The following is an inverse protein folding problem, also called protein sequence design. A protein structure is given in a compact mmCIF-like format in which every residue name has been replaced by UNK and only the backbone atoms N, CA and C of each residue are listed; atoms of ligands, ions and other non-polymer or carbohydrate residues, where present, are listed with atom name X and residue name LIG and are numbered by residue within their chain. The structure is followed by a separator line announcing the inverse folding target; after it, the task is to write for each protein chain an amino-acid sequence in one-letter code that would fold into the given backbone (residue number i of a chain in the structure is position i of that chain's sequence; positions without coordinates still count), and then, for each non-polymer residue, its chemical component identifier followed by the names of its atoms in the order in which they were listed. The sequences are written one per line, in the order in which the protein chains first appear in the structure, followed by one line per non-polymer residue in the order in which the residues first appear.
data_IF_958617292993
#
_entry.id   IF_958617292993
#
_cell.length_a   1.000
_cell.length_b   1.000
_cell.length_c   1.000
_cell.angle_alpha   90.00
_cell.angle_beta   90.00
_cell.angle_gamma   90.00
#
_symmetry.space_group_name_H-M   'P 1'
#
loop_
_entity.id
_entity.type
_entity.pdbx_description
1 polymer ?
#
# COMPACT_ATOMS: atom_id res chain seq x y z
N UNK A 1 5.62 27.33 43.33
CA UNK A 1 4.53 26.36 44.12
C UNK A 1 3.93 26.30 42.98
N UNK A 2 4.46 25.11 42.11
CA UNK A 2 3.14 24.59 40.97
C UNK A 2 2.12 24.37 40.74
N UNK A 3 1.02 25.41 40.34
CA UNK A 3 -0.18 24.43 40.05
C UNK A 3 -0.54 22.96 39.76
N UNK A 4 -1.67 22.35 40.45
CA UNK A 4 -1.42 20.64 39.85
C UNK A 4 -2.40 20.89 38.71
N UNK A 5 -2.55 22.36 37.88
CA UNK A 5 -3.29 22.87 36.60
C UNK A 5 -2.11 22.34 35.86
N UNK A 6 -1.08 23.20 36.43
CA UNK A 6 0.18 23.21 35.10
C UNK A 6 0.86 21.73 34.51
N UNK A 7 0.61 20.47 35.31
CA UNK A 7 0.92 19.19 34.94
C UNK A 7 0.91 19.10 33.48
N UNK A 8 1.19 18.33 32.94
CA UNK A 8 0.82 17.99 31.37
C UNK A 8 -0.03 16.63 32.03
N UNK A 9 -1.21 16.63 31.01
CA UNK A 9 -2.12 15.32 31.60
C UNK A 9 -1.54 13.98 31.63
N UNK A 10 -2.11 13.30 32.72
CA UNK A 10 -1.38 11.90 32.93
C UNK A 10 -1.90 10.76 31.87
N UNK A 11 -1.14 10.08 31.21
CA UNK A 11 -1.88 9.14 30.18
C UNK A 11 -2.22 8.13 30.84
N UNK A 12 -3.49 7.84 31.37
CA UNK A 12 -4.20 7.57 31.47
C UNK A 12 -4.40 6.09 30.65
N UNK A 13 -4.05 5.38 30.38
CA UNK A 13 -3.47 4.00 29.73
C UNK A 13 -4.16 3.20 31.02
N UNK A 14 -4.64 2.01 30.97
CA UNK A 14 -5.20 1.31 32.19
C UNK A 14 -4.40 0.18 32.41
N UNK A 15 -4.10 0.16 33.41
CA UNK A 15 -3.00 -0.81 33.84
C UNK A 15 -3.16 -2.24 33.15
N UNK A 16 -2.65 -2.47 31.91
CA UNK A 16 -2.71 -3.91 31.66
C UNK A 16 -1.72 -4.26 32.10
N UNK A 17 -2.03 -5.63 32.87
CA UNK A 17 -0.87 -6.33 33.51
C UNK A 17 0.22 -6.59 32.93
N UNK A 18 1.17 -5.88 33.73
CA UNK A 18 2.81 -5.73 33.55
C UNK A 18 2.95 -6.97 33.17
N UNK A 19 3.07 -7.68 32.16
CA UNK A 19 3.81 -9.11 32.10
C UNK A 19 4.99 -9.27 32.63
N UNK A 20 5.86 -10.13 33.18
CA UNK A 20 6.70 -10.44 33.63
C UNK A 20 7.57 -10.53 32.31
N UNK A 21 9.03 -9.90 33.11
CA UNK A 21 9.79 -10.18 31.51
C UNK A 21 10.34 -11.70 31.36
N UNK A 22 10.65 -12.63 30.40
CA UNK A 22 10.92 -13.76 30.14
C UNK A 22 12.59 -13.59 30.70
N UNK A 23 12.51 -14.69 31.64
CA UNK A 23 13.77 -15.28 32.63
C UNK A 23 14.57 -16.35 31.29
N UNK A 24 13.86 -16.81 30.73
CA UNK A 24 14.42 -18.01 29.74
C UNK A 24 14.58 -17.40 28.36
N UNK A 25 15.86 -18.04 27.32
CA UNK A 25 15.95 -17.44 26.05
C UNK A 25 14.74 -18.40 25.18
N UNK A 26 14.06 -19.44 25.75
CA UNK A 26 13.14 -19.66 24.53
C UNK A 26 11.39 -18.67 24.84
N UNK A 27 11.32 -18.31 26.17
CA UNK A 27 10.12 -17.34 26.34
C UNK A 27 10.65 -16.43 25.72
N UNK A 28 11.80 -15.78 25.94
CA UNK A 28 12.44 -14.40 25.07
C UNK A 28 11.61 -14.57 23.84
N UNK A 29 12.25 -15.64 22.56
CA UNK A 29 12.54 -16.00 21.44
C UNK A 29 10.64 -15.67 20.85
N UNK A 30 9.73 -16.51 21.77
CA UNK A 30 8.34 -16.90 21.70
C UNK A 30 7.75 -15.35 21.95
N UNK A 31 8.29 -14.11 22.57
CA UNK A 31 7.81 -12.91 22.28
C UNK A 31 8.46 -11.89 21.32
N UNK A 32 9.28 -12.84 20.48
CA UNK A 32 10.06 -11.95 19.56
C UNK A 32 8.80 -11.76 18.31
N UNK A 33 8.21 -12.11 18.05
CA UNK A 33 7.20 -11.83 17.22
C UNK A 33 7.00 -10.66 16.57
N UNK A 34 6.29 -9.92 17.85
CA UNK A 34 5.52 -8.85 16.95
C UNK A 34 6.49 -7.77 16.68
N UNK A 35 7.78 -8.02 17.48
CA UNK A 35 8.87 -6.91 16.70
C UNK A 35 9.09 -7.25 15.67
N UNK A 36 9.83 -8.78 15.10
CA UNK A 36 9.94 -8.92 13.90
C UNK A 36 8.90 -8.49 12.79
N UNK A 37 7.42 -8.93 13.34
CA UNK A 37 6.87 -7.99 11.72
C UNK A 37 6.78 -6.49 11.69
N UNK A 38 6.85 -5.99 12.82
CA UNK A 38 7.27 -4.65 12.92
C UNK A 38 8.46 -4.25 11.93
N UNK A 39 9.65 -4.78 12.15
CA UNK A 39 10.67 -4.66 11.90
C UNK A 39 10.74 -5.12 10.64
N UNK A 40 10.22 -6.16 10.03
CA UNK A 40 10.25 -6.43 8.35
C UNK A 40 9.09 -5.35 7.90
N UNK A 41 7.87 -4.57 8.40
CA UNK A 41 6.84 -4.05 7.73
C UNK A 41 7.07 -2.40 7.47
N UNK A 42 8.85 -1.94 8.49
CA UNK A 42 9.60 -0.86 8.49
C UNK A 42 10.77 -0.82 7.23
N UNK A 43 11.65 -2.30 7.20
CA UNK A 43 12.30 -1.96 5.76
C UNK A 43 11.91 -2.25 4.73
N UNK A 44 11.93 -1.02 3.93
CA UNK A 44 11.43 -1.00 2.63
C UNK A 44 12.28 -1.30 1.56
N UNK A 45 12.04 -1.47 0.09
CA UNK A 45 12.38 -1.55 -1.02
C UNK A 45 13.72 -0.89 -1.27
N UNK A 46 13.39 0.32 -0.60
CA UNK A 46 13.87 1.75 -0.94
C UNK A 46 15.58 1.56 -0.07
N UNK A 47 15.25 1.03 1.05
CA UNK A 47 16.65 0.63 1.98
C UNK A 47 17.73 -0.27 1.34
N UNK A 48 17.04 -0.90 0.95
CA UNK A 48 17.66 -2.07 -0.23
C UNK A 48 18.40 -1.94 -0.92
N UNK A 49 17.89 -0.62 -1.75
CA UNK A 49 18.29 -0.42 -3.20
C UNK A 49 19.45 0.57 -3.03
N UNK A 50 19.02 1.38 -2.04
CA UNK A 50 19.97 2.85 -1.68
C UNK A 50 21.09 2.20 -1.04
N UNK A 51 21.45 1.26 -0.16
CA UNK A 51 22.40 0.57 0.89
C UNK A 51 23.35 -0.14 -0.55
N UNK A 52 22.48 -0.93 -1.40
CA UNK A 52 23.33 -1.92 -2.36
C UNK A 52 23.75 -1.11 -3.63
N UNK A 53 23.19 0.28 -3.21
CA UNK A 53 23.93 1.25 -4.82
C UNK A 53 25.07 2.16 -3.34
N UNK A 54 24.85 2.50 -2.81
CA UNK A 54 26.24 2.99 -1.35
C UNK A 54 27.39 2.21 -1.81
N UNK A 55 27.06 0.73 -1.28
CA UNK A 55 27.97 -0.23 -1.08
C UNK A 55 28.42 -0.73 -2.26
N UNK A 56 27.98 -0.41 -3.57
CA UNK A 56 29.03 -0.38 -5.09
C UNK A 56 29.55 0.37 -4.80
N UNK A 57 29.33 1.82 -4.54
CA UNK A 57 29.81 3.09 -5.54
C UNK A 57 31.14 2.95 -3.97
N UNK A 58 31.25 2.81 -2.39
CA UNK A 58 31.94 3.24 -1.47
C UNK A 58 32.72 1.70 -1.04
N UNK A 59 32.12 0.96 -1.53
CA UNK A 59 32.62 -0.76 -1.19
C UNK A 59 32.42 -1.10 0.19
N UNK A 60 33.65 -1.44 0.98
CA UNK A 60 33.52 -1.91 2.25
C UNK A 60 33.80 -0.68 3.13
N UNK A 61 34.17 0.41 2.35
CA UNK A 61 34.73 1.32 3.29
C UNK A 61 33.85 2.26 4.10
N UNK A 62 32.88 2.43 3.97
CA UNK A 62 31.47 2.75 4.63
C UNK A 62 31.13 1.60 6.07
N UNK A 63 31.40 0.50 5.59
CA UNK A 63 30.68 -1.14 7.10
C UNK A 63 31.14 -0.03 8.11
N UNK A 64 32.25 0.52 8.71
CA UNK A 64 32.62 1.12 10.02
C UNK A 64 31.89 2.30 10.29
N UNK A 65 31.12 2.93 9.28
CA UNK A 65 29.92 3.61 9.57
C UNK A 65 28.68 3.19 10.20
N UNK A 66 28.40 2.38 9.27
CA UNK A 66 27.06 1.32 9.65
C UNK A 66 27.10 0.77 11.11
N UNK A 67 28.14 0.33 11.55
CA UNK A 67 28.64 -0.57 12.75
C UNK A 67 28.16 0.46 13.70
N UNK A 68 29.08 1.60 13.46
CA UNK A 68 28.97 2.85 14.46
C UNK A 68 27.70 3.40 14.65
N UNK A 69 27.14 3.46 13.56
CA UNK A 69 25.45 4.03 13.70
C UNK A 69 24.92 2.95 14.07
N UNK A 70 24.67 1.83 14.29
CA UNK A 70 24.00 1.22 14.91
C UNK A 70 24.39 0.79 16.41
N UNK A 71 25.29 0.89 16.64
CA UNK A 71 25.66 1.09 18.43
C UNK A 71 25.31 2.42 18.94
N UNK A 72 25.27 3.34 17.96
CA UNK A 72 24.89 5.00 18.42
C UNK A 72 23.11 4.62 18.41
N UNK A 73 22.81 4.27 17.76
CA UNK A 73 21.41 4.44 17.65
C UNK A 73 20.60 3.85 18.32
N UNK A 74 21.38 2.38 19.24
CA UNK A 74 20.47 1.32 20.30
C UNK A 74 20.21 2.19 21.28
N UNK A 75 21.45 2.81 21.75
CA UNK A 75 22.03 3.68 23.05
C UNK A 75 21.08 4.78 22.80
N UNK A 76 20.97 5.44 22.30
CA UNK A 76 19.81 6.53 21.97
C UNK A 76 18.05 6.07 22.23
N UNK A 77 18.29 4.93 21.53
CA UNK A 77 16.45 4.70 22.05
C UNK A 77 16.32 4.02 23.18
N UNK A 78 17.42 3.50 23.86
CA UNK A 78 17.47 2.74 25.57
C UNK A 78 17.37 4.11 25.90
N UNK A 79 18.39 4.88 25.88
CA UNK A 79 18.35 6.67 26.91
C UNK A 79 16.96 7.06 26.49
N UNK A 80 16.52 7.22 25.23
CA UNK A 80 15.03 8.02 25.70
C UNK A 80 14.19 7.28 25.57
N UNK A 81 14.09 5.95 25.65
CA UNK A 81 12.91 4.78 26.16
C UNK A 81 12.77 5.00 27.42
N UNK A 82 13.76 5.02 28.40
CA UNK A 82 13.92 5.08 29.94
C UNK A 82 13.79 6.34 30.02
N UNK A 83 13.99 7.24 29.59
CA UNK A 83 13.50 8.89 30.21
C UNK A 83 11.96 9.02 29.77
N UNK A 84 11.36 8.73 28.61
CA UNK A 84 10.24 8.32 28.74
C UNK A 84 9.41 7.67 29.46
N UNK A 85 10.06 6.40 30.11
CA UNK A 85 9.01 5.85 31.22
C UNK A 85 9.46 6.20 32.65
N UNK A 86 10.35 6.79 32.94
CA UNK A 86 10.79 7.17 34.38
C UNK A 86 10.18 8.67 34.58
N UNK A 87 9.87 9.38 33.33
CA UNK A 87 9.02 10.36 33.29
C UNK A 87 7.46 10.58 33.27
N UNK A 88 6.64 9.73 32.87
CA UNK A 88 6.00 9.19 32.78
C UNK A 88 5.49 10.06 31.42
N UNK A 89 6.06 10.50 30.43
CA UNK A 89 5.73 11.62 29.21
C UNK A 89 6.17 10.97 27.88
N UNK A 90 5.21 11.61 27.09
CA UNK A 90 5.97 10.88 25.62
C UNK A 90 6.98 11.59 25.43
N UNK A 91 7.88 10.94 24.16
CA UNK A 91 9.18 11.14 23.58
C UNK A 91 8.85 12.57 23.11
N UNK A 92 8.04 12.86 22.26
CA UNK A 92 7.83 14.26 22.20
C UNK A 92 7.85 15.44 22.48
N UNK A 93 6.82 15.01 23.82
CA UNK A 93 6.83 15.78 25.08
C UNK A 93 8.14 15.91 25.67
N UNK A 94 8.64 15.33 25.79
CA UNK A 94 10.32 15.07 26.32
C UNK A 94 11.26 15.95 24.91
N UNK A 95 11.41 15.96 23.87
CA UNK A 95 11.74 16.92 23.39
C UNK A 95 11.70 18.01 23.04
N UNK A 96 10.53 18.68 23.29
CA UNK A 96 10.21 20.00 23.72
C UNK A 96 10.34 20.61 24.74
N UNK A 97 11.37 19.83 25.60
CA UNK A 97 11.50 20.69 26.58
C UNK A 97 13.01 20.91 26.74
N UNK A 98 13.92 20.29 25.94
CA UNK A 98 15.23 20.89 25.11
C UNK A 98 14.95 22.58 24.95
N UNK A 99 16.47 22.85 25.42
CA UNK A 99 16.48 24.56 24.90
C UNK A 99 17.04 24.50 23.49
N UNK A 100 15.63 25.55 22.66
CA UNK A 100 15.74 26.09 21.56
C UNK A 100 14.18 25.73 20.91
N UNK A 101 13.36 26.88 21.40
CA UNK A 101 12.11 27.21 21.15
C UNK A 101 12.00 27.96 19.86
N UNK A 102 11.48 27.61 18.67
CA UNK A 102 11.29 28.25 17.79
C UNK A 102 9.81 28.39 17.38
N UNK A 103 9.16 29.46 17.70
CA UNK A 103 8.18 30.29 17.88
C UNK A 103 7.19 29.26 19.26
N UNK A 104 6.08 28.95 18.90
CA UNK A 104 5.55 28.21 20.06
C UNK A 104 6.18 26.66 20.54
N UNK A 105 6.68 26.00 19.59
CA UNK A 105 7.15 24.80 20.31
C UNK A 105 8.28 24.60 19.44
N UNK A 106 9.55 23.33 20.39
CA UNK A 106 10.91 23.14 19.88
C UNK A 106 11.50 23.15 18.42
N UNK A 107 12.45 23.64 17.84
CA UNK A 107 12.93 23.41 16.74
C UNK A 107 13.10 21.80 16.35
N UNK A 108 13.41 20.73 17.31
CA UNK A 108 13.06 19.46 16.64
C UNK A 108 11.93 19.23 16.91
N UNK A 109 11.06 19.63 17.49
CA UNK A 109 9.46 18.95 16.99
C UNK A 109 9.24 19.45 15.87
N UNK A 110 9.65 20.78 15.12
CA UNK A 110 9.21 21.33 13.90
C UNK A 110 9.69 20.17 12.97
N UNK A 111 11.16 19.75 13.34
CA UNK A 111 12.37 18.77 12.87
C UNK A 111 11.43 17.55 12.35
N UNK A 112 10.76 16.86 13.70
CA UNK A 112 10.40 15.76 13.53
C UNK A 112 8.74 15.90 13.13
N UNK A 113 7.73 16.52 12.59
CA UNK A 113 6.92 17.04 11.87
C UNK A 113 7.11 16.74 10.28
N UNK A 114 8.47 17.90 9.94
CA UNK A 114 8.83 17.60 8.45
C UNK A 114 9.42 16.26 8.08
N UNK A 115 10.19 15.34 8.74
CA UNK A 115 10.30 14.21 8.95
C UNK A 115 9.29 13.33 9.07
N UNK A 116 8.04 13.24 9.47
CA UNK A 116 6.73 12.33 9.34
C UNK A 116 6.15 12.89 8.07
N UNK A 117 6.16 14.08 7.32
CA UNK A 117 5.43 14.70 6.41
C UNK A 117 6.53 13.73 5.23
N UNK A 118 7.97 14.38 5.31
CA UNK A 118 8.88 13.41 4.21
C UNK A 118 8.90 11.37 4.05
N UNK A 119 7.94 10.91 5.32
CA UNK A 119 7.77 9.64 5.71
C UNK A 119 7.00 9.43 4.58
N UNK A 120 5.65 10.13 4.21
CA UNK A 120 4.58 10.02 3.79
C UNK A 120 5.09 9.96 2.07
N UNK A 121 6.10 10.94 1.54
CA UNK A 121 6.38 10.48 0.47
C UNK A 121 7.06 9.41 0.26
N UNK A 122 7.77 8.67 1.30
CA UNK A 122 8.41 7.59 1.14
C UNK A 122 7.96 6.27 0.83
N UNK A 123 6.53 6.35 1.96
CA UNK A 123 5.51 4.82 1.09
C UNK A 123 5.31 5.59 -0.15
N UNK A 124 4.70 6.51 -0.47
CA UNK A 124 4.42 6.80 -2.11
C UNK A 124 5.27 6.00 -3.00
N UNK A 125 7.16 6.45 -2.67
CA UNK A 125 8.35 5.28 -3.37
C UNK A 125 8.26 4.22 -3.15
N UNK A 126 7.88 3.40 -2.02
CA UNK A 126 7.71 1.95 -2.32
C UNK A 126 5.87 1.53 -2.49
N UNK A 127 5.16 2.33 -2.40
CA UNK A 127 3.74 1.36 -3.78
C UNK A 127 4.54 2.06 -5.28
N UNK A 128 5.04 3.10 -5.72
CA UNK A 128 5.89 3.05 -7.31
C UNK A 128 6.56 2.07 -7.39
N UNK A 129 7.46 1.58 -6.50
CA UNK A 129 8.76 0.71 -6.55
C UNK A 129 7.96 -0.92 -6.66
N UNK A 130 7.15 -1.14 -5.94
CA UNK A 130 5.64 -2.23 -5.75
C UNK A 130 5.43 -2.49 -6.95
N UNK A 131 4.11 -1.30 -7.62
CA UNK A 131 3.85 -1.70 -9.47
C UNK A 131 4.94 -1.72 -10.50
N UNK A 132 5.95 -0.85 -10.38
CA UNK A 132 7.04 -1.18 -11.27
C UNK A 132 7.51 -2.76 -11.24
N UNK A 133 7.71 -3.14 -9.89
CA UNK A 133 8.35 -4.72 -9.68
C UNK A 133 7.00 -5.75 -10.37
N UNK A 134 5.88 -5.31 -9.77
CA UNK A 134 4.58 -6.13 -10.09
C UNK A 134 4.61 -5.96 -11.75
N UNK A 135 4.77 -4.83 -12.52
CA UNK A 135 4.56 -4.60 -13.92
C UNK A 135 5.66 -5.44 -14.41
N UNK A 136 6.83 -5.45 -14.33
CA UNK A 136 7.95 -6.58 -14.52
C UNK A 136 7.44 -8.01 -14.37
N UNK A 137 6.96 -8.22 -12.94
CA UNK A 137 7.21 -9.93 -12.73
C UNK A 137 5.70 -10.17 -13.90
N UNK A 138 4.59 -9.45 -13.87
CA UNK A 138 3.48 -9.63 -14.54
C UNK A 138 2.88 -8.48 -15.59
N UNK A 139 3.48 -9.01 -16.29
CA UNK A 139 3.86 -7.70 -17.69
C UNK A 139 2.00 -7.65 -18.07
N UNK A 140 1.57 -6.72 -18.35
CA UNK A 140 0.03 -6.18 -18.67
C UNK A 140 0.09 -6.08 -19.97
N UNK A 141 -0.01 -6.89 -20.46
CA UNK A 141 0.17 -7.41 -22.15
C UNK A 141 -0.70 -6.81 -23.27
N UNK A 142 -1.74 -6.24 -22.73
CA UNK A 142 -2.92 -5.39 -23.62
C UNK A 142 -3.58 -6.54 -23.24
N UNK A 143 -4.20 -7.62 -22.50
CA UNK A 143 -5.49 -8.37 -22.37
C UNK A 143 -6.43 -7.90 -21.69
N UNK A 144 -6.01 -6.88 -20.39
CA UNK A 144 -7.52 -6.16 -19.83
C UNK A 144 -7.78 -5.35 -20.74
N UNK A 145 -7.02 -4.28 -21.53
CA UNK A 145 -7.53 -3.66 -23.04
C UNK A 145 -8.37 -4.40 -23.29
N UNK A 146 -7.71 -5.63 -24.31
CA UNK A 146 -8.53 -6.56 -25.24
C UNK A 146 -9.76 -7.16 -24.35
N UNK A 147 -9.41 -7.29 -23.24
CA UNK A 147 -10.53 -8.18 -21.63
C UNK A 147 -12.15 -7.16 -22.24
N UNK A 148 -11.77 -6.04 -22.10
CA UNK A 148 -12.57 -4.45 -21.88
C UNK A 148 -13.34 -4.76 -23.84
N UNK A 149 -12.75 -5.38 -24.28
CA UNK A 149 -13.24 -5.63 -25.76
C UNK A 149 -13.82 -6.53 -26.61
N UNK A 150 -13.96 -7.17 -25.44
CA UNK A 150 -14.73 -8.89 -25.37
C UNK A 150 -16.67 -8.26 -25.04
N UNK A 151 -17.15 -8.68 -26.37
CA UNK A 151 -18.58 -8.71 -26.44
C UNK A 151 -18.95 -9.22 -24.95
N UNK A 152 -20.08 -8.71 -23.90
CA UNK A 152 -20.22 -9.78 -23.16
C UNK A 152 -21.41 -10.65 -23.64
N UNK A 153 -20.97 -11.77 -22.45
CA UNK A 153 -22.12 -13.37 -22.76
C UNK A 153 -23.64 -13.14 -22.67
N UNK A 154 -23.70 -11.82 -22.47
CA UNK A 154 -24.96 -11.08 -22.68
C UNK A 154 -25.41 -10.32 -23.88
N UNK A 155 -24.46 -10.02 -24.44
CA UNK A 155 -24.40 -9.34 -25.94
C UNK A 155 -24.67 -10.65 -27.34
N UNK A 156 -23.71 -11.43 -26.53
CA UNK A 156 -23.50 -12.85 -27.26
C UNK A 156 -24.89 -13.38 -27.53
N UNK A 157 -25.46 -13.71 -26.77
CA UNK A 157 -26.71 -14.38 -26.57
C UNK A 157 -28.30 -13.59 -26.54
N UNK A 158 -27.55 -12.55 -27.11
CA UNK A 158 -28.58 -11.62 -27.51
C UNK A 158 -28.87 -11.32 -28.63
N UNK A 159 -27.47 -11.56 -29.58
CA UNK A 159 -27.27 -11.48 -30.90
C UNK A 159 -27.70 -13.24 -31.61
N UNK A 160 -27.55 -14.23 -30.74
CA UNK A 160 -28.04 -15.36 -31.50
C UNK A 160 -29.66 -15.72 -31.11
N UNK A 161 -29.89 -15.00 -30.17
CA UNK A 161 -31.79 -14.98 -30.06
C UNK A 161 -32.27 -14.31 -31.03
N UNK A 162 -31.60 -13.05 -31.43
CA UNK A 162 -32.40 -12.20 -32.67
C UNK A 162 -32.09 -13.12 -34.13
N UNK A 163 -30.88 -13.74 -34.30
CA UNK A 163 -30.53 -13.84 -35.57
C UNK A 163 -31.32 -15.34 -35.42
N UNK A 164 -31.32 -16.16 -34.88
CA UNK A 164 -32.22 -17.16 -34.77
C UNK A 164 -33.92 -16.88 -35.30
N UNK A 165 -34.14 -16.34 -34.58
CA UNK A 165 -35.90 -15.02 -34.46
C UNK A 165 -36.09 -14.70 -35.75
N UNK A 166 -34.77 -14.12 -36.99
CA UNK A 166 -34.75 -13.12 -38.09
C UNK A 166 -34.75 -15.19 -39.07
N UNK A 167 -34.02 -15.59 -38.63
CA UNK A 167 -33.92 -16.46 -39.67
C UNK A 167 -35.01 -17.72 -39.54
N UNK A 168 -35.63 -18.15 -38.39
CA UNK A 168 -36.84 -18.37 -38.49
C UNK A 168 -38.43 -17.92 -38.58
N UNK A 169 -37.90 -16.74 -39.03
CA UNK A 169 -39.01 -15.65 -39.54
C UNK A 169 -39.98 -15.93 -38.43
N UNK A 170 -39.67 -16.09 -36.95
CA UNK A 170 -40.59 -15.65 -35.63
C UNK A 170 -41.44 -14.43 -35.70
N UNK A 171 -42.99 -14.76 -35.14
CA UNK A 171 -43.98 -13.82 -35.49
C UNK A 171 -43.31 -12.95 -34.47
N UNK A 172 -42.36 -13.44 -33.35
CA UNK A 172 -41.65 -12.15 -32.52
C UNK A 172 -41.07 -10.68 -32.85
N UNK A 173 -40.49 -11.19 -34.02
CA UNK A 173 -39.92 -9.49 -34.72
C UNK A 173 -40.69 -9.45 -35.84
N UNK A 174 -41.31 -10.14 -36.61
CA UNK A 174 -42.25 -9.61 -37.12
C UNK A 174 -43.66 -8.30 -36.30
N UNK A 175 -44.05 -8.59 -35.61
CA UNK A 175 -44.96 -7.65 -34.32
C UNK A 175 -44.25 -6.51 -34.03
N UNK A 176 -42.99 -6.69 -34.20
CA UNK A 176 -42.06 -5.16 -33.57
C UNK A 176 -42.35 -3.84 -34.85
N UNK A 177 -41.94 -2.86 -34.39
CA UNK A 177 -41.89 -1.76 -35.07
C UNK A 177 -40.92 -1.36 -35.92
N UNK A 178 -41.38 -0.89 -37.60
CA UNK A 178 -39.86 -0.58 -37.95
C UNK A 178 -38.43 -0.54 -37.27
N UNK A 179 -38.69 1.11 -36.65
CA UNK A 179 -37.73 1.35 -35.90
C UNK A 179 -36.92 0.24 -34.79
N UNK A 180 -37.79 -0.29 -34.10
CA UNK A 180 -37.29 -1.90 -33.01
C UNK A 180 -36.34 -2.64 -34.31
N UNK A 181 -37.22 -3.13 -35.62
CA UNK A 181 -36.27 -3.50 -36.53
C UNK A 181 -34.79 -3.47 -36.91
N UNK A 182 -34.96 -1.99 -37.09
CA UNK A 182 -33.43 -1.66 -37.64
C UNK A 182 -32.69 -1.05 -36.63
N UNK A 183 -33.01 -1.19 -35.27
CA UNK A 183 -31.88 -1.10 -33.97
C UNK A 183 -31.76 -2.30 -33.74
N UNK A 184 -32.38 -3.77 -33.43
CA UNK A 184 -32.34 -5.08 -33.75
C UNK A 184 -30.68 -4.99 -34.78
N UNK A 185 -31.10 -4.74 -36.33
CA UNK A 185 -30.27 -4.86 -37.25
C UNK A 185 -28.99 -4.11 -37.22
N UNK A 186 -28.89 -3.20 -36.44
CA UNK A 186 -28.11 -2.46 -36.60
C UNK A 186 -26.86 -2.90 -35.19
N UNK A 187 -27.95 -3.41 -34.10
CA UNK A 187 -27.28 -4.04 -33.15
C UNK A 187 -26.57 -5.06 -33.48
N UNK A 188 -26.65 -6.25 -33.63
CA UNK A 188 -26.63 -7.78 -34.34
C UNK A 188 -25.30 -7.36 -35.15
N UNK A 189 -25.19 -6.27 -35.93
CA UNK A 189 -24.28 -5.56 -37.10
C UNK A 189 -23.01 -5.57 -36.13
N UNK A 190 -23.35 -4.33 -35.05
CA UNK A 190 -22.52 -4.41 -34.30
C UNK A 190 -21.57 -5.21 -33.29
N UNK A 191 -22.07 -6.01 -32.79
CA UNK A 191 -21.58 -7.52 -31.78
C UNK A 191 -20.97 -8.14 -33.06
N UNK A 192 -21.15 -8.39 -34.02
CA UNK A 192 -20.63 -9.40 -35.07
C UNK A 192 -19.22 -8.90 -35.67
N UNK A 193 -19.30 -6.95 -35.76
CA UNK A 193 -18.27 -6.87 -36.53
C UNK A 193 -16.99 -7.38 -35.33
N UNK A 194 -17.57 -6.63 -34.00
CA UNK A 194 -16.60 -6.91 -32.64
C UNK A 194 -15.95 -8.35 -32.68
N UNK A 195 -16.86 -9.03 -32.92
CA UNK A 195 -16.92 -10.76 -32.97
C UNK A 195 -15.76 -10.88 -34.06
N UNK A 196 -15.54 -10.43 -35.24
CA UNK A 196 -15.05 -10.77 -36.18
C UNK A 196 -13.62 -10.36 -36.60
N UNK A 197 -13.59 -8.75 -35.98
CA UNK A 197 -12.00 -7.99 -35.78
C UNK A 197 -11.18 -9.22 -34.62
N UNK A 198 -12.02 -10.49 -33.89
CA UNK A 198 -11.16 -11.21 -32.83
C UNK A 198 -11.07 -12.40 -33.50
N UNK A 199 -11.06 -12.88 -34.35
CA UNK A 199 -10.52 -13.87 -34.93
C UNK A 199 -10.89 -14.87 -34.38
N UNK A 200 -10.06 -15.80 -34.31
CA UNK A 200 -10.10 -17.63 -33.67
C UNK A 200 -10.63 -17.68 -32.55
N UNK A 201 -10.09 -15.94 -32.18
CA UNK A 201 -11.03 -16.26 -30.14
C UNK A 201 -12.24 -15.52 -30.04
N UNK A 202 -12.69 -15.40 -31.25
CA UNK A 202 -14.39 -14.77 -30.95
C UNK A 202 -14.96 -16.31 -31.28
N UNK A 203 -14.65 -17.45 -31.83
CA UNK A 203 -15.13 -19.00 -32.22
C UNK A 203 -15.31 -19.43 -30.69
N UNK A 204 -14.59 -18.92 -30.03
CA UNK A 204 -14.17 -19.76 -28.77
C UNK A 204 -15.27 -18.72 -27.91
N UNK A 205 -15.98 -17.81 -27.78
CA UNK A 205 -16.74 -17.17 -27.02
C UNK A 205 -18.27 -17.43 -27.35
N UNK A 206 -18.57 -18.19 -28.57
CA UNK A 206 -19.66 -18.44 -29.14
C UNK A 206 -20.06 -19.65 -28.92
#
# INVERSE_FOLDING_TARGET
MTDISDLPPVDVRPESEACEAPTTLFATLKQLGPGLIIAGSIVGSGELIATTKAGAQAGIALLWLILLGCVIKVFVQIEMGRHTVVHGQTALAALNEVPGRLFKLNWIVWFWVAMMLSGIVQLGGIVGGVGQAAAIAMPLTGDYRNAIRLPSERDIKWMLTWEEAIANNDESYAKLSPQEQVRIQNGTGRVREQLDRLGERGEKAV
#
